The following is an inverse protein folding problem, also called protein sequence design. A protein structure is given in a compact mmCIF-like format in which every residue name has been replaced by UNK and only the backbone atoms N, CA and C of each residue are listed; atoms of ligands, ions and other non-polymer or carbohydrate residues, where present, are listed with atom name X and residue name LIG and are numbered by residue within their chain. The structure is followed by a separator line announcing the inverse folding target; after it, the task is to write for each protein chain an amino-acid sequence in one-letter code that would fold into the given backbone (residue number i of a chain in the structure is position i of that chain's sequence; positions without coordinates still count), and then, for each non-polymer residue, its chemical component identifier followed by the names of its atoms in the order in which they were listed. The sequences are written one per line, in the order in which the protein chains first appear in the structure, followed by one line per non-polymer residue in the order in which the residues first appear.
data_IF_007222237468
#
_entry.id   IF_007222237468
#
_cell.length_a   1.000
_cell.length_b   1.000
_cell.length_c   1.000
_cell.angle_alpha   90.00
_cell.angle_beta   90.00
_cell.angle_gamma   90.00
#
_symmetry.space_group_name_H-M   'P 1'
#
loop_
_entity.id
_entity.type
_entity.pdbx_description
1 polymer ?
#
# COMPACT_ATOMS: atom_id res chain seq x y z
N UNK A 1 -3.31 -23.65 -54.01
CA UNK A 1 -2.15 -24.19 -52.92
C UNK A 1 -1.74 -23.62 -51.73
N UNK A 2 -0.56 -22.65 -52.20
CA UNK A 2 0.29 -22.14 -51.50
C UNK A 2 -0.79 -20.77 -50.60
N UNK A 3 -1.19 -20.28 -51.08
CA UNK A 3 -2.98 -19.51 -50.37
C UNK A 3 -3.44 -19.75 -49.44
N UNK A 4 -3.30 -21.32 -49.14
CA UNK A 4 -3.77 -22.29 -48.12
C UNK A 4 -2.89 -22.49 -46.90
N UNK A 5 -2.04 -22.29 -47.33
CA UNK A 5 -0.54 -22.35 -46.56
C UNK A 5 -0.42 -20.46 -45.40
N UNK A 6 -0.76 -19.56 -46.64
CA UNK A 6 -0.57 -18.47 -45.66
C UNK A 6 -1.56 -18.46 -45.37
N UNK A 7 -3.08 -19.09 -45.41
CA UNK A 7 -4.13 -18.62 -44.74
C UNK A 7 -3.80 -19.37 -43.05
N UNK A 8 -3.47 -20.38 -42.90
CA UNK A 8 -3.20 -21.04 -41.57
C UNK A 8 -2.38 -20.29 -40.81
N UNK A 9 -1.15 -19.94 -41.60
CA UNK A 9 0.06 -19.27 -41.17
C UNK A 9 -0.53 -17.61 -40.67
N UNK A 10 -1.07 -17.45 -41.10
CA UNK A 10 -2.08 -16.19 -40.55
C UNK A 10 -3.01 -16.08 -39.51
N UNK A 11 -3.66 -17.33 -39.52
CA UNK A 11 -4.68 -17.29 -38.08
C UNK A 11 -3.82 -17.58 -37.00
N UNK A 12 -2.84 -18.46 -37.16
CA UNK A 12 -1.64 -18.66 -35.94
C UNK A 12 -0.97 -17.76 -35.88
N UNK A 13 -0.88 -17.00 -36.39
CA UNK A 13 -0.08 -15.58 -36.22
C UNK A 13 -0.67 -15.02 -34.89
N UNK A 14 -2.34 -14.70 -35.23
CA UNK A 14 -3.18 -14.24 -34.54
C UNK A 14 -3.17 -14.44 -32.84
N UNK A 15 -3.33 -16.22 -32.87
CA UNK A 15 -3.18 -16.71 -31.58
C UNK A 15 -1.91 -16.53 -30.93
N UNK A 16 -0.63 -16.48 -31.95
CA UNK A 16 0.52 -16.17 -30.89
C UNK A 16 0.42 -15.00 -30.54
N UNK A 17 0.28 -14.28 -31.22
CA UNK A 17 -0.29 -12.67 -30.72
C UNK A 17 -0.51 -12.55 -29.69
N UNK A 18 -2.00 -13.02 -29.54
CA UNK A 18 -3.10 -12.91 -28.32
C UNK A 18 -2.12 -13.63 -27.08
N UNK A 19 -1.69 -14.67 -27.35
CA UNK A 19 -0.78 -15.61 -26.33
C UNK A 19 0.17 -15.06 -25.44
N UNK A 20 0.92 -14.42 -26.75
CA UNK A 20 2.17 -13.39 -26.08
C UNK A 20 1.61 -12.40 -25.11
N UNK A 21 1.04 -11.15 -25.26
CA UNK A 21 0.14 -10.61 -24.85
C UNK A 21 -0.55 -10.40 -23.64
N UNK A 22 -0.73 -11.96 -23.71
CA UNK A 22 -1.28 -12.24 -22.30
C UNK A 22 -0.16 -12.07 -20.52
N UNK A 23 1.10 -12.83 -20.71
CA UNK A 23 2.08 -12.56 -20.23
C UNK A 23 2.94 -11.14 -19.66
N UNK A 24 2.34 -10.50 -20.99
CA UNK A 24 2.55 -8.76 -20.86
C UNK A 24 1.86 -8.20 -19.94
N UNK A 25 1.01 -7.86 -20.36
CA UNK A 25 -0.24 -7.77 -19.28
C UNK A 25 -0.30 -7.98 -18.00
N UNK A 26 0.11 -9.15 -17.78
CA UNK A 26 -0.16 -9.64 -16.37
C UNK A 26 1.28 -8.92 -15.46
N UNK A 27 2.41 -8.72 -16.28
CA UNK A 27 3.31 -8.74 -15.96
C UNK A 27 3.39 -7.03 -15.47
N UNK A 28 2.76 -6.32 -16.25
CA UNK A 28 2.85 -4.70 -16.29
C UNK A 28 1.84 -5.01 -14.65
N UNK A 29 0.74 -5.20 -15.18
CA UNK A 29 -0.52 -5.20 -13.90
C UNK A 29 0.23 -5.66 -12.53
N UNK A 30 1.40 -6.80 -12.52
CA UNK A 30 2.00 -7.20 -11.09
C UNK A 30 3.19 -5.84 -10.80
N UNK A 31 3.65 -5.52 -11.77
CA UNK A 31 4.69 -4.05 -11.98
C UNK A 31 3.57 -2.99 -10.91
N UNK A 32 2.90 -2.88 -11.66
CA UNK A 32 1.53 -1.58 -11.26
C UNK A 32 0.80 -2.01 -9.36
N UNK A 33 1.19 -3.11 -9.53
CA UNK A 33 0.52 -3.41 -7.96
C UNK A 33 1.43 -3.75 -7.46
N UNK A 34 3.04 -3.95 -7.27
CA UNK A 34 3.46 -4.59 -6.51
C UNK A 34 4.47 -3.02 -6.20
N UNK A 35 3.76 -2.45 -5.12
CA UNK A 35 4.41 -0.99 -4.18
C UNK A 35 5.71 -1.61 -3.70
N UNK A 36 6.84 -0.98 -3.34
CA UNK A 36 7.79 -1.44 -2.41
C UNK A 36 6.85 -1.95 -0.95
N UNK A 37 7.16 -2.65 -0.32
CA UNK A 37 6.48 -3.05 0.82
C UNK A 37 7.04 -2.03 2.17
N UNK A 38 5.88 -1.01 2.73
CA UNK A 38 6.03 -0.22 3.71
C UNK A 38 6.46 -1.03 5.10
N UNK A 39 7.65 -0.63 5.57
CA UNK A 39 8.74 -1.28 6.64
C UNK A 39 7.56 -0.64 7.78
N UNK A 40 7.52 -1.12 8.51
CA UNK A 40 7.13 -0.21 10.17
C UNK A 40 7.49 -0.99 11.23
N UNK A 41 7.78 0.51 11.84
CA UNK A 41 8.61 -0.39 13.35
C UNK A 41 7.67 0.38 14.44
N UNK A 42 7.91 -0.54 15.53
CA UNK A 42 6.75 -0.13 17.08
C UNK A 42 7.74 1.57 17.60
N UNK A 43 6.84 2.26 17.79
CA UNK A 43 8.06 3.21 18.53
C UNK A 43 7.10 3.76 19.46
N UNK A 44 7.45 4.33 20.52
CA UNK A 44 6.48 5.10 21.92
C UNK A 44 6.43 6.49 21.49
N UNK A 45 5.50 7.31 21.47
CA UNK A 45 5.21 8.76 21.01
C UNK A 45 4.70 9.35 22.61
N UNK A 46 5.58 10.47 23.08
CA UNK A 46 4.94 10.72 24.49
C UNK A 46 4.06 11.83 23.69
N UNK A 47 2.75 12.01 24.58
CA UNK A 47 1.87 13.36 24.02
C UNK A 47 2.16 14.56 24.58
N UNK A 48 2.48 15.57 23.63
CA UNK A 48 2.42 17.05 24.03
C UNK A 48 1.28 17.99 24.12
N UNK A 49 1.05 18.55 24.90
CA UNK A 49 0.10 19.89 24.84
C UNK A 49 0.12 20.02 23.75
N UNK A 50 -1.33 20.36 23.56
CA UNK A 50 -2.15 20.95 22.07
C UNK A 50 -1.78 19.91 21.03
N UNK A 51 -1.21 18.65 20.90
CA UNK A 51 -1.26 17.35 20.04
C UNK A 51 -2.36 16.79 20.20
N UNK A 52 -2.71 16.07 19.01
CA UNK A 52 -4.02 15.56 17.92
C UNK A 52 -3.34 14.21 17.54
N UNK A 53 -4.58 13.14 17.66
CA UNK A 53 -4.05 11.76 17.41
C UNK A 53 -3.78 12.06 15.65
N UNK A 54 -4.28 12.79 15.09
CA UNK A 54 -3.98 13.41 13.68
C UNK A 54 -2.28 13.92 13.21
N UNK A 55 -2.00 14.64 14.04
CA UNK A 55 -1.18 15.34 14.11
C UNK A 55 0.30 14.14 14.51
N UNK A 56 0.11 13.32 15.58
CA UNK A 56 0.90 11.97 16.09
C UNK A 56 0.98 11.05 14.40
N UNK A 57 0.20 10.97 14.74
CA UNK A 57 0.09 10.07 12.94
C UNK A 57 0.63 10.30 12.17
N UNK A 58 0.50 11.79 11.61
CA UNK A 58 0.63 11.99 10.41
C UNK A 58 2.43 12.35 10.58
N UNK A 59 2.74 12.58 11.49
CA UNK A 59 4.03 12.59 11.95
C UNK A 59 4.96 10.94 12.01
N UNK A 60 4.11 10.28 12.51
CA UNK A 60 4.87 9.14 12.41
C UNK A 60 4.94 8.23 10.97
N UNK A 61 4.34 8.68 10.07
CA UNK A 61 4.23 7.76 8.74
C UNK A 61 4.04 9.06 7.77
N UNK A 62 4.02 10.10 8.05
CA UNK A 62 4.16 10.96 6.58
C UNK A 62 3.24 10.50 5.55
N UNK A 63 3.27 11.25 4.37
CA UNK A 63 1.66 11.26 3.23
C UNK A 63 2.03 9.62 2.55
N UNK A 64 2.86 8.93 2.78
CA UNK A 64 2.49 7.70 2.20
C UNK A 64 1.53 6.32 2.51
N UNK A 65 1.13 6.92 3.73
CA UNK A 65 -0.04 5.54 4.46
C UNK A 65 -0.93 7.07 5.03
N UNK A 66 -2.60 5.96 4.92
CA UNK A 66 -3.24 6.88 5.00
C UNK A 66 -3.50 6.98 6.50
N UNK A 67 -3.42 8.15 6.97
CA UNK A 67 -3.15 8.13 9.05
C UNK A 67 -4.68 8.08 9.31
N UNK A 68 -5.57 7.79 8.42
CA UNK A 68 -6.98 7.41 9.25
C UNK A 68 -6.50 5.90 9.48
N UNK A 69 -6.05 5.04 9.13
CA UNK A 69 -5.96 3.80 9.49
C UNK A 69 -4.79 4.07 10.48
N UNK A 70 -4.17 4.59 10.71
CA UNK A 70 -2.91 4.87 11.79
C UNK A 70 -3.49 5.36 12.59
N UNK A 71 -4.44 6.11 13.01
CA UNK A 71 -5.23 6.54 14.30
C UNK A 71 -6.10 5.54 14.64
N UNK A 72 -6.84 4.53 14.00
CA UNK A 72 -7.75 3.64 14.06
C UNK A 72 -6.65 2.70 14.76
N UNK A 73 -5.28 2.59 14.56
CA UNK A 73 -4.21 1.48 15.04
C UNK A 73 -3.96 1.79 16.52
N UNK A 74 -3.66 3.16 16.28
CA UNK A 74 -3.40 3.75 17.61
C UNK A 74 -4.67 3.44 18.59
N UNK A 75 -5.78 4.01 18.36
CA UNK A 75 -7.11 4.18 19.63
C UNK A 75 -6.90 2.36 19.79
N UNK A 76 -6.73 1.51 18.79
CA UNK A 76 -7.49 0.30 19.22
C UNK A 76 -6.07 -0.41 20.40
N UNK A 77 -4.77 -0.24 19.77
CA UNK A 77 -3.92 -0.57 20.11
C UNK A 77 -3.47 -0.14 21.66
N UNK A 78 -3.67 0.86 21.92
CA UNK A 78 -3.70 1.62 23.27
C UNK A 78 -5.03 1.72 24.04
N UNK A 79 -5.85 0.96 23.62
CA UNK A 79 -7.14 1.49 24.41
C UNK A 79 -7.67 2.67 24.77
N UNK A 80 -7.61 3.05 23.34
CA UNK A 80 -8.01 4.56 23.83
C UNK A 80 -9.44 5.06 23.40
N UNK A 81 -10.48 5.31 24.90
CA UNK A 81 -12.08 5.55 24.43
C UNK A 81 -11.93 6.62 23.47
N UNK A 82 -12.68 6.98 22.62
CA UNK A 82 -13.36 7.48 21.95
C UNK A 82 -12.21 8.30 21.44
N UNK A 83 -10.77 7.82 21.44
CA UNK A 83 -9.48 8.73 20.43
C UNK A 83 -9.13 10.09 21.56
N UNK A 84 -9.71 10.13 22.63
CA UNK A 84 -9.03 11.19 23.43
C UNK A 84 -7.77 11.04 24.17
N UNK A 85 -7.11 11.72 24.27
CA UNK A 85 -5.26 11.94 24.21
C UNK A 85 -5.04 13.04 25.63
N UNK A 86 -4.14 12.68 26.37
CA UNK A 86 -4.01 14.00 27.41
C UNK A 86 -2.40 14.37 26.97
N UNK A 87 -1.75 15.36 27.39
CA UNK A 87 -0.14 15.32 27.80
C UNK A 87 0.21 14.69 28.60
N UNK A 88 1.41 13.94 28.26
CA UNK A 88 2.13 13.45 28.67
C UNK A 88 1.79 11.68 29.02
N UNK A 89 0.80 11.36 27.84
CA UNK A 89 0.30 10.24 28.43
C UNK A 89 1.75 9.28 26.31
N UNK A 90 1.94 8.44 27.41
CA UNK A 90 2.62 7.23 26.45
C UNK A 90 1.77 6.39 25.48
N UNK A 91 1.86 6.68 24.24
CA UNK A 91 1.14 5.81 22.82
C UNK A 91 2.29 4.93 22.17
N UNK A 92 1.77 3.78 22.02
CA UNK A 92 2.33 2.50 21.12
C UNK A 92 1.87 3.27 19.85
N UNK A 93 2.70 3.52 18.78
CA UNK A 93 2.55 4.38 17.42
C UNK A 93 3.33 3.06 16.35
N UNK A 94 2.45 2.60 15.09
CA UNK A 94 3.38 2.17 14.22
C UNK A 94 4.17 3.46 13.56
N UNK A 95 5.19 3.41 12.79
CA UNK A 95 6.08 4.27 12.51
C UNK A 95 6.58 4.13 11.16
N UNK A 96 6.77 5.04 9.88
CA UNK A 96 7.13 4.32 8.40
C UNK A 96 8.84 4.57 8.83
N UNK A 97 9.46 3.58 8.39
CA UNK A 97 10.98 3.91 8.55
C UNK A 97 11.17 4.24 7.30
N UNK A 98 11.91 5.67 7.33
CA UNK A 98 12.60 6.15 5.92
C UNK A 98 14.05 5.61 5.29
#
# INVERSE_FOLDING_TARGET
MKKKAKKRTHIRWNRVIAVAMIPLVLIGMYCLMSKDPIEYYDTTVVVKEGDTLWDIAKNAVGEKVDVREIIHDIITENGLENGNIQPGMHLKVKAVKH
#
